data_IF_674772915309
#
_entry.id   IF_674772915309
#
_cell.length_a   1.000
_cell.length_b   1.000
_cell.length_c   1.000
_cell.angle_alpha   90.00
_cell.angle_beta   90.00
_cell.angle_gamma   90.00
#
_symmetry.space_group_name_H-M   'P 1'
#
loop_
_entity.id
_entity.type
_entity.pdbx_description
1 polymer ?
#
# COMPACT_ATOMS: atom_id res chain seq x y z
N UNK A 1 6.95 -23.53 11.55
CA UNK A 1 6.89 -22.00 11.32
C UNK A 1 5.43 -21.58 11.67
N UNK A 2 5.25 -20.61 12.34
CA UNK A 2 4.39 -19.97 12.39
C UNK A 2 4.01 -19.37 13.12
N UNK A 3 3.58 -18.95 12.14
CA UNK A 3 2.67 -18.00 11.54
C UNK A 3 1.98 -16.95 12.36
N UNK A 4 2.36 -15.88 12.72
CA UNK A 4 1.38 -14.72 13.03
C UNK A 4 -0.55 -14.82 13.04
N UNK A 5 -1.00 -14.87 13.76
CA UNK A 5 -2.43 -14.71 13.35
C UNK A 5 -2.65 -13.05 13.59
N UNK A 6 -3.35 -12.50 12.49
CA UNK A 6 -4.26 -11.28 12.60
C UNK A 6 -5.74 -11.55 12.17
N UNK A 7 -6.39 -10.95 12.52
CA UNK A 7 -8.07 -10.98 12.33
C UNK A 7 -8.21 -9.44 11.75
N UNK A 8 -8.85 -9.48 10.30
CA UNK A 8 -8.85 -8.02 10.14
C UNK A 8 -9.62 -8.21 8.69
N UNK A 9 -9.94 -7.15 8.03
CA UNK A 9 -11.16 -6.58 6.92
C UNK A 9 -9.87 -7.15 5.98
N UNK A 10 -10.25 -7.51 4.82
CA UNK A 10 -9.82 -8.13 3.12
C UNK A 10 -10.62 -7.20 2.71
N UNK A 11 -10.09 -5.71 1.52
CA UNK A 11 -11.14 -4.77 0.98
C UNK A 11 -10.24 -5.34 -0.54
N UNK A 12 -11.48 -5.24 -1.65
CA UNK A 12 -10.19 -4.98 -3.20
C UNK A 12 -9.04 -4.16 -2.87
N UNK A 13 -8.26 -3.90 -4.01
CA UNK A 13 -7.13 -3.11 -3.91
C UNK A 13 -7.03 -2.60 -5.50
N UNK A 14 -6.69 -1.95 -5.81
CA UNK A 14 -7.06 -1.20 -7.33
C UNK A 14 -7.97 -0.31 -7.51
N UNK A 15 -7.99 -0.18 -9.23
CA UNK A 15 -9.03 0.73 -9.56
C UNK A 15 -9.10 -0.19 -10.88
N UNK A 16 -8.68 0.18 -12.49
CA UNK A 16 -9.09 -0.83 -13.22
C UNK A 16 -8.34 -2.41 -13.35
N UNK A 17 -7.91 -2.77 -12.24
CA UNK A 17 -7.36 -4.20 -12.21
C UNK A 17 -8.52 -5.39 -11.34
N UNK A 18 -9.92 -4.00 -10.81
CA UNK A 18 -10.86 -4.79 -10.36
C UNK A 18 -11.01 -5.80 -11.35
N UNK A 19 -11.00 -5.53 -12.49
CA UNK A 19 -11.77 -6.21 -13.53
C UNK A 19 -10.77 -8.11 -14.02
N UNK A 20 -9.47 -7.79 -13.62
CA UNK A 20 -8.92 -9.27 -13.48
C UNK A 20 -9.24 -10.24 -12.87
N UNK A 21 -9.19 -11.24 -13.30
CA UNK A 21 -9.22 -12.67 -12.44
C UNK A 21 -8.39 -12.51 -11.42
N UNK A 22 -7.03 -12.65 -11.30
CA UNK A 22 -6.25 -12.42 -10.24
C UNK A 22 -6.54 -10.61 -9.58
N UNK A 23 -7.21 -10.45 -8.27
CA UNK A 23 -7.42 -9.22 -7.73
C UNK A 23 -6.20 -9.13 -6.38
N UNK A 24 -6.08 -7.92 -6.41
CA UNK A 24 -5.40 -7.51 -5.46
C UNK A 24 -6.42 -6.70 -3.72
N UNK A 25 -5.97 -7.27 -3.03
CA UNK A 25 -6.42 -6.88 -1.97
C UNK A 25 -5.78 -5.82 -0.60
N UNK A 26 -6.41 -4.92 0.08
CA UNK A 26 -6.32 -4.29 1.28
C UNK A 26 -6.11 -5.25 2.61
N UNK A 27 -5.30 -5.64 3.17
CA UNK A 27 -6.14 -5.98 3.99
C UNK A 27 -5.66 -5.31 5.63
N UNK A 28 -6.25 -5.09 6.39
CA UNK A 28 -6.69 -4.31 7.38
C UNK A 28 -6.84 -4.83 8.87
N UNK A 29 -5.98 -5.37 9.66
CA UNK A 29 -6.13 -5.50 10.85
C UNK A 29 -7.19 -5.03 12.02
N UNK A 30 -8.13 -5.27 12.49
CA UNK A 30 -8.88 -5.23 13.32
C UNK A 30 -8.97 -4.90 14.74
N UNK A 31 -8.70 -4.93 15.77
CA UNK A 31 -8.64 -5.39 17.70
C UNK A 31 -10.34 -5.93 18.10
N UNK A 32 -11.37 -4.65 17.26
CA UNK A 32 -12.39 -5.91 17.62
C UNK A 32 -12.88 -7.25 17.05
N UNK A 33 -12.12 -7.44 16.31
CA UNK A 33 -11.94 -9.14 15.74
C UNK A 33 -11.43 -10.01 16.92
N UNK A 34 -10.88 -9.28 18.15
CA UNK A 34 -10.31 -10.42 19.35
C UNK A 34 -9.01 -10.50 18.82
N UNK A 35 -8.68 -10.41 18.30
CA UNK A 35 -6.77 -10.51 17.94
C UNK A 35 -6.00 -9.13 17.86
N UNK A 36 -4.89 -9.42 17.34
CA UNK A 36 -3.62 -7.87 17.11
C UNK A 36 -4.71 -7.07 16.65
N UNK A 37 -4.55 -5.74 16.78
CA UNK A 37 -4.40 -4.71 16.36
C UNK A 37 -3.92 -4.63 15.24
N UNK A 38 -2.44 -5.08 15.25
CA UNK A 38 -1.52 -5.51 14.30
C UNK A 38 -0.89 -6.28 13.87
N UNK A 39 -0.07 -6.63 12.91
CA UNK A 39 0.98 -7.74 12.66
C UNK A 39 1.90 -7.47 13.36
N UNK A 40 2.43 -8.26 14.21
CA UNK A 40 3.78 -8.45 14.94
C UNK A 40 5.05 -9.02 13.93
N UNK A 41 5.52 -8.28 13.58
CA UNK A 41 6.47 -8.96 12.66
C UNK A 41 7.49 -8.29 11.54
N UNK A 42 8.78 -8.61 11.70
CA UNK A 42 9.79 -8.02 10.33
C UNK A 42 9.19 -8.54 8.73
N UNK A 43 8.04 -8.01 8.85
CA UNK A 43 7.39 -8.60 7.10
C UNK A 43 8.98 -8.35 6.09
N UNK A 44 9.07 -7.06 5.73
CA UNK A 44 10.18 -6.83 5.10
C UNK A 44 11.62 -6.64 5.26
N UNK A 45 12.01 -7.43 4.62
CA UNK A 45 13.85 -7.38 4.64
C UNK A 45 14.52 -6.15 4.34
N UNK A 46 14.20 -5.25 4.09
CA UNK A 46 14.17 -3.69 3.64
C UNK A 46 14.29 -2.74 5.00
N UNK A 47 13.55 -3.06 5.61
CA UNK A 47 13.18 -2.60 7.08
C UNK A 47 13.01 -2.81 8.12
N UNK A 48 13.26 -2.14 9.42
CA UNK A 48 12.79 -2.41 10.42
C UNK A 48 11.72 -2.52 11.05
N UNK A 49 10.49 -2.05 10.54
CA UNK A 49 9.61 -2.08 10.97
C UNK A 49 8.87 -3.67 11.27
N UNK A 50 8.10 -3.73 12.27
CA UNK A 50 7.96 -4.91 13.25
C UNK A 50 6.11 -4.93 13.15
N UNK A 51 5.66 -3.58 12.52
CA UNK A 51 4.65 -3.70 13.22
C UNK A 51 3.35 -3.29 11.85
N UNK A 52 2.18 -3.65 11.25
CA UNK A 52 1.62 -3.35 10.67
C UNK A 52 0.09 -3.50 10.84
N UNK A 53 -0.52 -2.63 10.80
CA UNK A 53 -2.56 -2.70 10.88
C UNK A 53 -2.50 -3.02 9.41
N UNK A 54 -2.16 -2.03 8.39
CA UNK A 54 -2.24 -2.21 6.72
C UNK A 54 -1.48 -2.53 6.54
N UNK A 55 -2.14 -3.66 5.50
CA UNK A 55 -1.08 -4.26 4.10
C UNK A 55 -1.89 -4.31 2.82
N UNK A 56 -1.09 -4.29 1.68
CA UNK A 56 -1.25 -4.48 0.34
C UNK A 56 -1.03 -5.70 0.11
N UNK A 57 -1.99 -6.80 -0.49
CA UNK A 57 -2.09 -8.14 -1.04
C UNK A 57 -1.74 -7.82 -2.73
N UNK A 58 -1.08 -7.51 -3.07
CA UNK A 58 -1.24 -6.90 -4.77
C UNK A 58 -0.66 -7.83 -5.86
N UNK A 59 -1.53 -8.31 -6.80
CA UNK A 59 -0.91 -9.23 -7.71
C UNK A 59 -0.35 -8.57 -9.03
N UNK A 60 0.38 -7.53 -8.68
CA UNK A 60 1.07 -7.05 -9.90
C UNK A 60 0.17 -6.04 -10.71
N UNK A 61 -1.48 -5.97 -10.63
CA UNK A 61 -1.98 -5.11 -11.35
C UNK A 61 -1.92 -5.64 -12.39
N UNK A 62 -1.63 -4.06 -13.39
CA UNK A 62 -1.31 -4.50 -14.83
C UNK A 62 -0.26 -4.82 -16.08
N UNK A 63 0.61 -5.26 -14.50
CA UNK A 63 1.77 -6.16 -15.12
C UNK A 63 1.57 -7.63 -14.91
N UNK A 64 0.39 -7.91 -14.81
CA UNK A 64 -0.07 -9.25 -14.11
C UNK A 64 -0.13 -10.33 -15.55
N UNK A 65 -0.12 -11.55 -15.64
CA UNK A 65 0.25 -12.21 -16.91
C UNK A 65 -0.73 -12.89 -17.51
N UNK A 66 -2.30 -13.21 -17.35
CA UNK A 66 -3.37 -12.53 -18.23
C UNK A 66 -3.75 -11.12 -18.59
N UNK A 67 -3.28 -10.23 -17.91
CA UNK A 67 -3.54 -9.01 -18.63
C UNK A 67 -2.78 -7.87 -18.74
N UNK A 68 -1.37 -8.54 -18.56
CA UNK A 68 -0.06 -7.08 -19.47
C UNK A 68 -0.83 -6.09 -20.54
N UNK A 69 -0.78 -5.14 -20.02
CA UNK A 69 -1.10 -3.98 -21.66
C UNK A 69 -0.19 -4.17 -22.49
N UNK A 70 -0.27 -4.64 -23.47
CA UNK A 70 0.48 -4.52 -24.58
C UNK A 70 1.50 -5.81 -24.66
N UNK A 71 1.45 -6.89 -24.14
CA UNK A 71 1.97 -7.68 -24.02
C UNK A 71 2.56 -8.73 -22.89
N UNK A 72 3.53 -9.47 -22.58
CA UNK A 72 3.73 -9.64 -21.48
C UNK A 72 4.14 -9.05 -20.22
N UNK A 73 3.08 -9.82 -19.58
CA UNK A 73 3.53 -9.05 -18.06
C UNK A 73 4.76 -9.85 -17.49
N UNK A 74 6.09 -9.10 -16.60
CA UNK A 74 6.94 -9.27 -16.25
C UNK A 74 6.49 -9.86 -14.15
N UNK A 75 4.79 -9.07 -14.19
CA UNK A 75 5.01 -9.21 -12.73
C UNK A 75 5.14 -8.98 -11.42
N UNK A 76 6.55 -8.05 -11.07
CA UNK A 76 7.68 -7.36 -11.16
C UNK A 76 8.15 -5.64 -11.03
N UNK A 77 7.18 -5.06 -11.96
CA UNK A 77 7.97 -4.06 -12.48
C UNK A 77 7.75 -2.60 -11.46
N UNK A 78 6.48 -3.02 -10.71
CA UNK A 78 6.53 -1.99 -9.86
C UNK A 78 7.46 -2.01 -8.79
N UNK A 79 7.20 -3.26 -8.05
CA UNK A 79 8.58 -3.67 -7.16
C UNK A 79 9.78 -3.02 -7.37
N UNK A 80 9.78 -3.94 -8.65
CA UNK A 80 11.89 -3.60 -9.37
C UNK A 80 11.81 -1.45 -9.09
N UNK A 81 10.85 -1.12 -9.40
CA UNK A 81 11.08 -0.14 -9.95
C UNK A 81 11.17 0.91 -8.19
N UNK A 82 10.31 0.34 -7.21
CA UNK A 82 10.18 0.48 -5.83
C UNK A 82 11.69 0.25 -5.29
N UNK A 83 12.03 -1.23 -5.60
CA UNK A 83 13.55 -1.88 -5.09
C UNK A 83 14.50 -0.48 -5.36
N UNK A 84 14.73 0.00 -6.63
CA UNK A 84 15.73 1.10 -6.98
C UNK A 84 15.73 1.91 -6.05
N UNK A 85 14.40 2.32 -5.40
CA UNK A 85 14.40 3.17 -4.99
C UNK A 85 15.00 3.37 -3.54
N UNK A 86 15.00 2.29 -3.04
CA UNK A 86 15.56 2.07 -1.91
C UNK A 86 17.57 1.59 -1.97
N UNK A 87 17.66 0.99 -3.29
CA UNK A 87 18.90 1.00 -3.36
C UNK A 87 19.66 1.88 -3.57
N UNK A 88 19.09 3.50 -4.28
CA UNK A 88 19.96 4.54 -4.26
C UNK A 88 19.74 5.28 -3.63
N UNK A 89 19.01 4.98 -2.38
CA UNK A 89 18.82 5.75 -1.09
C UNK A 89 18.11 7.16 -1.26
N UNK A 90 17.10 7.16 -2.28
CA UNK A 90 16.18 7.67 -2.69
C UNK A 90 15.21 8.33 -1.40
N UNK A 91 14.93 9.90 -1.09
CA UNK A 91 14.09 10.18 0.08
C UNK A 91 12.47 10.40 -0.24
N UNK A 92 12.32 8.93 -0.84
CA UNK A 92 10.94 8.93 -0.78
C UNK A 92 10.10 7.84 -0.01
N UNK A 93 9.01 7.59 -0.23
CA UNK A 93 8.37 6.49 0.71
C UNK A 93 7.85 5.91 -0.39
N UNK A 94 8.84 5.18 -0.55
CA UNK A 94 8.72 3.83 -1.44
C UNK A 94 7.76 2.69 -0.89
N UNK A 95 7.31 1.69 -1.50
CA UNK A 95 6.69 0.66 -0.88
C UNK A 95 7.71 -0.72 -0.89
N UNK A 96 7.30 -1.13 0.35
CA UNK A 96 8.55 -2.11 0.66
C UNK A 96 7.55 -3.44 0.51
N UNK A 97 8.15 -4.78 -0.09
CA UNK A 97 7.60 -5.83 -1.03
C UNK A 97 8.38 -6.93 -0.48
N UNK A 98 7.09 -7.66 -0.04
CA UNK A 98 8.17 -9.32 -0.17
C UNK A 98 7.15 -9.87 -1.23
N UNK A 99 7.57 -11.30 -1.58
CA UNK A 99 6.78 -11.89 -2.44
C UNK A 99 6.42 -13.12 -1.49
N UNK A 100 4.50 -13.14 -2.23
CA UNK A 100 4.06 -14.43 -1.23
C UNK A 100 3.07 -15.33 -2.21
N UNK A 101 2.67 -16.28 -1.29
CA UNK A 101 1.75 -17.34 -2.19
C UNK A 101 0.58 -16.69 -1.08
N UNK A 102 -0.28 -16.91 -1.89
CA UNK A 102 -2.13 -16.59 -1.07
C UNK A 102 -2.98 -17.96 -1.64
N UNK A 103 -3.21 -18.15 -0.31
CA UNK A 103 -4.13 -19.32 -0.31
C UNK A 103 -5.88 -18.84 -0.02
N UNK A 104 -6.94 -18.67 -0.34
CA UNK A 104 -7.98 -17.87 0.43
C UNK A 104 -8.62 -19.78 0.61
N UNK A 105 -9.61 -19.88 1.73
CA UNK A 105 -10.11 -20.86 2.15
C UNK A 105 -9.32 -22.03 2.18
N UNK A 106 -8.24 -22.14 2.31
CA UNK A 106 -7.36 -23.31 1.95
C UNK A 106 -6.79 -23.77 0.58
N UNK A 107 -7.56 -23.19 -0.62
CA UNK A 107 -7.37 -22.95 -1.70
C UNK A 107 -6.38 -22.20 -2.56
N UNK A 108 -5.45 -22.96 -3.49
CA UNK A 108 -4.33 -21.98 -4.12
C UNK A 108 -5.19 -20.71 -4.54
N UNK A 109 -4.28 -19.97 -4.72
CA UNK A 109 -5.16 -18.50 -5.50
C UNK A 109 -4.04 -17.88 -6.65
N UNK A 110 -3.02 -17.83 -5.89
CA UNK A 110 -1.48 -17.26 -6.90
C UNK A 110 -0.66 -16.40 -6.48
N UNK A 111 0.59 -16.52 -7.32
CA UNK A 111 1.59 -15.75 -6.28
C UNK A 111 1.52 -14.04 -6.15
N UNK A 112 1.51 -13.63 -5.20
CA UNK A 112 1.08 -12.24 -4.82
C UNK A 112 2.52 -11.35 -4.29
N UNK A 113 2.37 -10.56 -3.82
CA UNK A 113 3.24 -9.50 -3.17
C UNK A 113 2.72 -9.17 -1.66
N UNK A 114 2.89 -9.40 -0.63
CA UNK A 114 3.15 -8.30 0.34
C UNK A 114 3.57 -7.15 0.46
N UNK A 115 2.74 -5.77 0.27
CA UNK A 115 3.33 -4.54 -0.08
C UNK A 115 3.43 -3.78 1.50
N UNK A 116 3.95 -3.14 1.93
CA UNK A 116 3.50 -1.79 2.91
C UNK A 116 2.27 -0.45 2.72
N UNK A 117 1.75 -0.11 3.12
CA UNK A 117 0.73 0.88 2.67
C UNK A 117 1.34 2.21 2.85
N UNK A 118 1.95 2.70 1.99
CA UNK A 118 2.01 3.82 2.41
C UNK A 118 1.69 5.12 2.86
N UNK A 119 0.16 5.13 2.23
CA UNK A 119 -0.76 6.41 1.71
C UNK A 119 -1.34 6.22 3.31
N UNK A 120 -1.38 5.93 4.69
CA UNK A 120 -1.72 5.54 5.49
C UNK A 120 -1.21 6.32 6.77
N UNK A 121 -2.36 6.39 7.90
CA UNK A 121 -1.59 6.93 9.25
C UNK A 121 -0.54 5.92 10.15
N UNK A 122 -1.07 4.87 9.67
CA UNK A 122 0.05 3.66 10.54
C UNK A 122 1.46 3.51 9.99
N UNK A 123 1.10 4.04 9.25
CA UNK A 123 3.03 4.49 8.24
C UNK A 123 3.58 6.02 8.79
N UNK A 124 2.60 6.94 8.53
CA UNK A 124 3.33 8.08 8.98
C UNK A 124 3.19 8.01 10.32
N UNK A 125 2.34 7.05 11.35
CA UNK A 125 2.87 7.85 12.36
C UNK A 125 4.10 6.65 12.78
N UNK A 126 3.87 5.29 12.13
CA UNK A 126 5.38 4.51 12.67
C UNK A 126 6.84 5.62 12.07
N UNK A 127 6.82 6.15 11.04
CA UNK A 127 8.07 7.17 10.20
C UNK A 127 8.70 8.04 10.39
N UNK A 128 7.48 8.64 11.32
CA UNK A 128 7.66 10.22 10.89
C UNK A 128 6.98 10.88 12.49
N UNK A 129 6.22 10.37 13.20
CA UNK A 129 5.34 10.34 14.92
C UNK A 129 4.50 11.46 13.71
N UNK A 130 3.53 11.53 12.77
CA UNK A 130 2.37 11.82 12.24
C UNK A 130 1.46 11.01 12.13
N UNK A 131 -0.33 11.54 12.75
CA UNK A 131 -1.15 11.06 12.73
C UNK A 131 -2.10 11.69 12.21
N UNK A 132 -1.95 12.72 11.56
CA UNK A 132 -2.58 13.77 10.97
C UNK A 132 -2.33 14.12 9.42
N UNK A 133 -2.48 13.78 8.42
CA UNK A 133 -1.75 13.91 7.12
C UNK A 133 -2.96 13.48 5.90
N UNK A 134 -2.41 14.57 5.23
CA UNK A 134 -3.32 15.11 3.83
C UNK A 134 -2.62 14.22 2.73
N UNK A 135 -2.71 13.29 1.99
CA UNK A 135 -2.65 12.73 0.43
C UNK A 135 -3.48 13.76 -0.73
N UNK A 136 -2.56 14.07 -1.37
CA UNK A 136 -2.85 14.25 -3.10
C UNK A 136 -2.92 12.98 -4.03
N UNK A 137 -3.37 12.62 -4.83
CA UNK A 137 -3.20 11.30 -5.37
C UNK A 137 -3.84 11.61 -6.58
N UNK A 138 -2.65 10.98 -7.74
CA UNK A 138 -3.48 11.40 -9.06
C UNK A 138 -3.80 10.46 -9.84
N UNK A 139 -4.52 10.10 -10.69
CA UNK A 139 -4.79 9.07 -11.50
C UNK A 139 -5.95 9.41 -12.87
N UNK A 140 -5.75 9.70 -13.69
CA UNK A 140 -6.43 10.93 -15.03
C UNK A 140 -7.16 12.35 -14.35
N UNK A 141 -7.66 11.59 -12.93
CA UNK A 141 -8.02 12.93 -12.04
C UNK A 141 -6.98 12.81 -11.07
N UNK A 142 -7.28 14.00 -10.61
CA UNK A 142 -6.37 14.22 -8.58
C UNK A 142 -8.12 14.47 -7.55
N UNK A 143 -7.37 13.68 -6.60
CA UNK A 143 -8.41 13.90 -5.30
C UNK A 143 -7.54 13.61 -4.20
N UNK A 144 -8.45 14.07 -2.96
CA UNK A 144 -7.63 14.29 -2.00
C UNK A 144 -8.01 12.94 -0.68
N UNK A 145 -7.44 12.65 -0.35
CA UNK A 145 -7.43 11.38 0.49
C UNK A 145 -7.13 12.12 2.32
N UNK A 146 -7.84 12.72 3.20
CA UNK A 146 -7.68 12.95 4.25
C UNK A 146 -8.06 12.80 5.67
N UNK A 147 -7.10 11.77 6.33
CA UNK A 147 -6.64 11.14 7.16
C UNK A 147 -6.40 12.01 8.65
N UNK A 148 -7.12 12.15 9.50
CA UNK A 148 -6.91 13.01 10.82
C UNK A 148 -8.62 14.21 10.80
N UNK A 149 -8.74 14.55 12.00
CA UNK A 149 -9.22 15.11 12.21
C UNK A 149 -9.09 16.53 11.58
N UNK A 150 -10.71 17.42 11.54
CA UNK A 150 -11.03 18.56 10.94
C UNK A 150 -10.34 19.16 9.89
N UNK A 151 -9.88 17.79 8.90
CA UNK A 151 -9.16 17.62 7.48
C UNK A 151 -10.85 17.92 6.74
N UNK A 152 -10.54 18.43 5.56
CA UNK A 152 -11.71 18.23 4.40
C UNK A 152 -10.66 18.30 3.11
N UNK A 153 -11.30 17.59 2.19
CA UNK A 153 -10.94 17.35 0.63
C UNK A 153 -10.48 18.68 -0.03
N UNK A 154 -11.08 19.59 0.40
CA UNK A 154 -10.68 20.96 0.24
C UNK A 154 -9.83 21.70 0.53
N UNK A 155 -9.54 21.04 1.65
CA UNK A 155 -8.33 22.10 2.67
C UNK A 155 -6.88 21.16 2.04
N UNK A 156 -7.03 20.20 1.80
CA UNK A 156 -5.98 19.85 0.91
C UNK A 156 -5.60 20.25 0.12
N UNK A 157 -6.41 20.65 -1.00
CA UNK A 157 -6.10 21.28 -2.24
C UNK A 157 -5.67 22.32 -2.17
N UNK A 158 -6.43 23.22 -0.98
CA UNK A 158 -5.72 24.85 -0.58
C UNK A 158 -4.08 24.31 -0.21
N UNK A 159 -4.23 23.82 0.85
CA UNK A 159 -2.33 23.42 1.12
C UNK A 159 -1.89 23.61 -0.01
N UNK A 160 -2.20 22.51 -1.03
CA UNK A 160 -1.10 22.11 -2.30
C UNK A 160 -1.30 23.03 -3.05
N UNK A 161 -1.99 24.18 -3.77
CA UNK A 161 -2.49 25.47 -4.31
C UNK A 161 -1.43 26.21 -3.69
N UNK A 162 -1.10 26.61 -1.80
CA UNK A 162 -0.15 27.14 -1.40
C UNK A 162 1.27 26.56 -1.74
N UNK A 163 1.74 25.70 -1.46
CA UNK A 163 2.55 24.59 -2.02
C UNK A 163 3.40 25.18 -3.45
N UNK A 164 2.33 24.87 -4.26
CA UNK A 164 3.03 25.04 -5.89
C UNK A 164 2.96 26.61 -5.82
N UNK A 165 2.38 27.31 -5.29
CA UNK A 165 2.26 28.96 -5.40
C UNK A 165 3.72 29.75 -4.63
N UNK A 166 4.56 28.82 -3.81
CA UNK A 166 5.19 29.30 -2.92
C UNK A 166 6.78 28.04 -3.87
N UNK A 167 6.46 27.21 -4.75
CA UNK A 167 7.82 27.12 -5.28
C UNK A 167 7.70 27.47 -6.40
N UNK A 168 6.73 28.51 -6.90
CA UNK A 168 6.61 29.00 -8.21
C UNK A 168 6.86 30.44 -8.06
N UNK A 169 7.14 30.79 -7.06
CA UNK A 169 7.68 32.14 -6.66
C UNK A 169 9.35 32.89 -6.83
#
# INVERSE_FOLDING_TARGET
>A
VLADKATGEFNEHGNDSWGYPQRGFDYITRDQFGYNYAIKDELFRTKDRDKYQRLIIKCAANDNYPFSYGGSGAHIRDSYVQSLSQVADLRMDERSFEPCILFLNGEYWGLYEVREKVDDNDFTDYYYDQDSVEFLKTWGNTWADVLGDNQTELSVFDSWDEIREFITT
#
